data_IF_682184919439
#
_entry.id   IF_682184919439
#
_cell.length_a   1.000
_cell.length_b   1.000
_cell.length_c   1.000
_cell.angle_alpha   90.00
_cell.angle_beta   90.00
_cell.angle_gamma   90.00
#
_symmetry.space_group_name_H-M   'P 1'
#
loop_
_entity.id
_entity.type
_entity.pdbx_description
1 polymer ?
#
# COMPACT_ATOMS: atom_id res chain seq x y z
N UNK A 1 -11.88 -4.09 5.47
CA UNK A 1 -11.16 -4.34 6.20
C UNK A 1 -11.02 -3.56 7.69
N UNK A 2 -11.41 -3.73 9.35
CA UNK A 2 -11.50 -3.09 10.29
C UNK A 2 -10.13 -3.22 10.96
N UNK A 3 -9.83 -2.04 11.36
CA UNK A 3 -7.98 -1.62 12.43
C UNK A 3 -8.34 0.00 13.18
N UNK A 4 -7.01 0.10 13.93
CA UNK A 4 -7.20 0.95 14.72
C UNK A 4 -5.79 1.61 14.09
N UNK A 5 -6.12 3.19 14.02
CA UNK A 5 -4.41 3.89 13.50
C UNK A 5 -4.55 4.70 14.69
N UNK A 6 -3.58 5.93 14.76
CA UNK A 6 -3.06 7.03 15.43
C UNK A 6 -4.43 8.43 15.27
N UNK A 7 -4.84 8.60 16.00
CA UNK A 7 -6.05 9.59 15.78
C UNK A 7 -5.80 10.68 14.55
N UNK A 8 -4.50 11.44 14.78
CA UNK A 8 -4.18 12.35 13.60
C UNK A 8 -4.18 12.05 12.39
N UNK A 9 -3.84 10.50 12.24
CA UNK A 9 -4.19 9.80 10.59
C UNK A 9 -5.56 8.84 10.39
N UNK A 10 -6.23 9.18 11.29
CA UNK A 10 -7.63 8.64 11.00
C UNK A 10 -8.68 9.72 9.98
N UNK A 11 -8.52 9.41 8.64
CA UNK A 11 -9.28 10.40 7.52
C UNK A 11 -9.39 9.53 6.54
N UNK A 12 -11.09 10.08 6.33
CA UNK A 12 -10.59 9.12 5.05
C UNK A 12 -9.83 9.49 3.84
N UNK A 13 -9.83 8.82 2.76
CA UNK A 13 -8.89 8.79 1.72
C UNK A 13 -7.13 9.18 1.86
N UNK A 14 -6.92 9.01 3.15
CA UNK A 14 -5.45 8.50 3.92
C UNK A 14 -4.81 7.34 3.59
N UNK A 15 -4.30 7.16 3.00
CA UNK A 15 -3.10 5.87 3.23
C UNK A 15 -1.90 5.07 4.28
N UNK A 16 -1.70 4.55 4.41
CA UNK A 16 -0.37 4.17 4.61
C UNK A 16 0.26 2.74 4.52
N UNK A 17 1.38 2.50 5.26
CA UNK A 17 1.95 1.11 4.64
C UNK A 17 1.94 0.55 6.22
N UNK A 18 1.54 -0.68 6.23
CA UNK A 18 1.80 -1.34 7.41
C UNK A 18 3.48 -2.13 7.28
N UNK A 19 4.10 -1.88 8.38
CA UNK A 19 5.31 -2.22 8.42
C UNK A 19 5.38 -3.44 9.51
N UNK A 20 5.63 -3.16 10.82
CA UNK A 20 5.64 -3.99 12.03
C UNK A 20 5.27 -3.68 13.22
N UNK A 21 4.50 -4.48 14.05
CA UNK A 21 3.87 -3.65 15.47
C UNK A 21 5.01 -3.21 16.42
N UNK A 22 4.87 -2.26 17.03
CA UNK A 22 5.43 -1.97 18.22
C UNK A 22 5.39 -3.12 19.50
N UNK A 23 6.69 -2.90 20.00
CA UNK A 23 6.83 -3.89 21.13
C UNK A 23 5.53 -4.51 22.00
N UNK A 24 4.92 -2.81 22.29
CA UNK A 24 4.02 -2.81 23.68
C UNK A 24 2.70 -3.37 22.41
N UNK A 25 2.45 -3.28 21.59
CA UNK A 25 1.38 -4.51 20.73
C UNK A 25 1.41 -6.04 21.19
N UNK A 26 2.80 -6.37 21.19
CA UNK A 26 2.84 -7.76 21.72
C UNK A 26 2.04 -8.10 22.66
N UNK A 27 1.38 -7.37 24.26
CA UNK A 27 0.61 -8.27 25.32
C UNK A 27 -0.47 -6.95 25.43
N UNK A 28 -0.95 -6.21 23.81
CA UNK A 28 -2.09 -5.18 24.16
C UNK A 28 -3.11 -5.90 23.46
N UNK A 29 -4.48 -5.74 24.35
CA UNK A 29 -5.97 -6.55 24.31
C UNK A 29 -6.21 -6.07 23.18
N UNK A 30 -6.08 -5.31 21.92
CA UNK A 30 -6.12 -4.93 21.37
C UNK A 30 -5.96 -5.27 19.82
N UNK A 31 -4.78 -6.24 20.05
CA UNK A 31 -3.96 -6.71 18.85
C UNK A 31 -4.26 -7.08 17.46
N UNK A 32 -5.16 -8.05 18.16
CA UNK A 32 -5.77 -8.70 16.89
C UNK A 32 -7.08 -8.10 16.43
N UNK A 33 -7.84 -7.04 16.61
CA UNK A 33 -8.26 -6.45 15.74
C UNK A 33 -7.21 -4.58 15.35
N UNK A 34 -6.34 -4.31 15.78
CA UNK A 34 -5.89 -3.05 15.91
C UNK A 34 -4.76 -3.50 14.57
N UNK A 35 -4.04 -4.96 14.21
CA UNK A 35 -2.57 -5.25 14.11
C UNK A 35 -2.81 -6.75 13.24
N UNK A 36 -3.51 -7.51 13.63
CA UNK A 36 -3.28 -8.98 13.64
C UNK A 36 -3.96 -8.96 11.88
N UNK A 37 -4.95 -8.06 11.50
CA UNK A 37 -5.70 -8.01 10.24
C UNK A 37 -4.26 -7.53 9.05
N UNK A 38 -3.52 -6.73 9.06
CA UNK A 38 -2.91 -5.83 8.22
C UNK A 38 -1.40 -7.03 8.23
N UNK A 39 -0.77 -6.79 7.11
CA UNK A 39 -0.10 -7.57 6.38
C UNK A 39 1.29 -6.57 5.76
N UNK A 40 2.39 -7.18 6.30
CA UNK A 40 3.35 -6.49 6.47
C UNK A 40 3.82 -5.98 5.31
N UNK A 41 4.53 -4.75 4.89
CA UNK A 41 4.96 -4.30 3.46
C UNK A 41 3.63 -3.91 3.01
N UNK A 42 2.52 -3.97 3.45
CA UNK A 42 1.37 -3.92 2.34
C UNK A 42 1.07 -2.06 2.76
N UNK A 43 0.46 -1.67 1.42
CA UNK A 43 -0.38 -0.10 1.65
C UNK A 43 -1.72 -0.46 2.11
N UNK A 44 -2.53 0.40 2.88
CA UNK A 44 -3.69 0.42 2.94
C UNK A 44 -4.20 1.85 3.00
N UNK A 45 -5.74 1.99 2.15
CA UNK A 45 -6.29 3.01 2.71
C UNK A 45 -7.44 3.30 3.12
N UNK A 46 -7.73 4.35 3.46
CA UNK A 46 -9.00 4.28 4.31
C UNK A 46 -10.18 4.71 4.07
N UNK A 47 -11.40 3.99 4.38
CA UNK A 47 -12.61 4.09 3.52
C UNK A 47 -13.66 4.55 4.53
N UNK A 48 -13.33 4.60 5.72
CA UNK A 48 -14.56 5.19 6.62
C UNK A 48 -13.85 4.91 8.06
N UNK A 49 -13.73 6.57 9.31
CA UNK A 49 -13.81 6.66 9.92
C UNK A 49 -14.51 6.48 10.99
N UNK A 50 -14.65 5.69 12.07
CA UNK A 50 -15.50 5.64 12.93
C UNK A 50 -15.68 6.22 14.15
N UNK A 51 -15.99 7.11 14.96
CA UNK A 51 -16.61 7.76 16.14
C UNK A 51 -16.26 6.69 17.22
N UNK A 52 -15.38 6.01 16.94
CA UNK A 52 -14.95 5.07 18.34
C UNK A 52 -13.49 5.20 18.45
N UNK A 53 -12.95 5.76 20.13
CA UNK A 53 -11.26 5.80 20.06
C UNK A 53 -10.91 4.76 21.41
N UNK A 54 -9.75 4.41 21.40
CA UNK A 54 -9.29 3.50 22.33
C UNK A 54 -7.98 4.06 22.55
N UNK A 55 -7.48 3.63 23.52
CA UNK A 55 -6.13 4.05 24.58
C UNK A 55 -4.99 3.47 24.15
N UNK A 56 -3.88 4.20 23.37
CA UNK A 56 -2.74 3.43 23.20
C UNK A 56 -1.48 4.22 23.37
N UNK A 57 -0.82 4.03 24.04
CA UNK A 57 0.78 4.64 24.77
C UNK A 57 1.52 4.97 23.40
N UNK A 58 1.40 4.22 22.47
CA UNK A 58 2.96 4.74 21.03
C UNK A 58 2.34 5.75 20.19
N UNK A 59 0.75 5.98 20.05
CA UNK A 59 0.44 6.92 19.32
C UNK A 59 0.32 8.30 19.85
N UNK A 60 0.76 9.57 18.61
CA UNK A 60 0.57 10.34 19.24
C UNK A 60 -1.13 10.92 20.07
N UNK A 61 -1.05 11.93 21.20
CA UNK A 61 -1.91 11.96 21.58
C UNK A 61 -3.01 10.99 22.73
N UNK A 62 -1.97 9.82 22.80
CA UNK A 62 -2.10 8.64 23.67
C UNK A 62 -3.60 8.26 23.16
N UNK A 63 -3.60 7.94 21.82
CA UNK A 63 -5.30 7.35 21.33
C UNK A 63 -5.09 7.43 19.90
N UNK A 64 -6.17 6.00 19.61
CA UNK A 64 -6.72 5.26 18.43
C UNK A 64 -7.48 5.61 18.07
N UNK A 65 -8.18 5.68 16.95
CA UNK A 65 -9.41 5.75 15.93
C UNK A 65 -9.65 4.57 15.64
N UNK A 66 -10.76 3.71 15.37
CA UNK A 66 -11.60 2.72 14.44
C UNK A 66 -11.58 3.30 13.06
N UNK A 67 -10.95 2.46 12.24
CA UNK A 67 -11.39 2.79 10.97
C UNK A 67 -11.57 1.22 10.01
N UNK A 68 -12.41 1.88 8.90
CA UNK A 68 -12.63 0.51 8.17
C UNK A 68 -11.25 1.12 6.95
N UNK A 69 -10.59 0.24 6.38
CA UNK A 69 -9.73 -0.03 5.37
C UNK A 69 -9.79 -1.07 4.25
N UNK A 70 -8.91 -0.66 3.22
CA UNK A 70 -8.79 -1.61 2.12
C UNK A 70 -7.44 -1.65 1.47
N UNK A 71 -6.91 -2.69 0.84
CA UNK A 71 -5.44 -2.54 0.18
C UNK A 71 -5.94 -1.37 -0.36
N UNK A 72 -4.47 -0.80 -0.63
CA UNK A 72 -3.88 0.88 -1.11
C UNK A 72 -3.98 0.66 -2.31
N UNK A 73 -4.25 1.36 -3.56
CA UNK A 73 -3.85 1.68 -4.97
C UNK A 73 -2.84 2.39 -4.99
N UNK A 74 -1.95 1.47 -5.83
CA UNK A 74 -0.41 2.20 -6.24
C UNK A 74 -0.02 2.27 -7.66
N UNK A 75 0.88 3.34 -7.81
CA UNK A 75 0.74 3.25 -9.28
C UNK A 75 2.17 2.84 -9.46
N UNK A 76 2.29 2.51 -10.63
CA UNK A 76 3.59 1.53 -10.94
C UNK A 76 3.80 1.96 -12.26
N UNK A 77 5.30 1.70 -12.81
CA UNK A 77 5.93 1.56 -13.85
C UNK A 77 6.05 0.43 -14.15
N UNK A 78 5.47 -0.28 -15.38
CA UNK A 78 5.90 -1.32 -15.76
C UNK A 78 5.88 -1.67 -17.21
N UNK A 79 6.57 -2.83 -18.08
CA UNK A 79 6.63 -3.53 -19.24
C UNK A 79 5.69 -4.40 -19.89
N UNK A 80 4.96 -5.19 -18.79
CA UNK A 80 4.15 -6.14 -18.50
C UNK A 80 3.33 -5.44 -19.62
N UNK A 81 3.29 -6.72 -21.20
CA UNK A 81 2.51 -6.66 -21.93
C UNK A 81 1.21 -7.03 -22.05
N UNK A 82 0.09 -6.81 -22.73
CA UNK A 82 -0.97 -7.13 -22.85
C UNK A 82 -1.87 -7.23 -21.05
N UNK A 83 -1.68 -6.54 -20.31
CA UNK A 83 -2.23 -6.00 -19.05
C UNK A 83 -3.16 -4.96 -18.95
N UNK A 84 -4.63 -5.28 -19.18
CA UNK A 84 -5.85 -4.42 -19.03
C UNK A 84 -6.98 -4.54 -17.85
N UNK A 85 -7.30 -3.19 -17.86
CA UNK A 85 -8.12 -3.53 -16.41
C UNK A 85 -9.35 -4.81 -16.01
N UNK A 86 -9.06 -5.03 -15.08
CA UNK A 86 -9.86 -6.21 -14.07
C UNK A 86 -8.87 -7.41 -14.60
N UNK A 87 -7.83 -7.15 -15.19
CA UNK A 87 -6.86 -8.20 -15.34
C UNK A 87 -5.61 -8.78 -13.75
N UNK A 88 -5.47 -9.92 -13.74
CA UNK A 88 -4.73 -9.86 -12.51
C UNK A 88 -3.19 -10.67 -13.31
N UNK A 89 -1.81 -10.22 -12.59
CA UNK A 89 -0.90 -10.13 -13.14
C UNK A 89 0.41 -9.99 -12.25
N UNK A 90 1.11 -11.00 -12.23
CA UNK A 90 2.44 -11.41 -11.29
C UNK A 90 3.57 -10.15 -11.73
N UNK A 91 3.47 -9.00 -10.40
CA UNK A 91 4.41 -7.69 -10.36
C UNK A 91 6.15 -8.17 -10.48
N UNK A 92 6.60 -8.32 -11.88
CA UNK A 92 7.86 -8.47 -11.29
C UNK A 92 8.77 -7.16 -11.39
N UNK A 93 9.06 -6.73 -10.69
CA UNK A 93 10.63 -5.80 -10.57
C UNK A 93 11.79 -5.66 -11.68
N UNK A 94 11.83 -5.08 -12.79
CA UNK A 94 12.92 -4.70 -13.60
C UNK A 94 13.94 -4.78 -12.79
N UNK A 95 15.21 -5.32 -13.24
CA UNK A 95 16.65 -5.16 -13.09
C UNK A 95 16.97 -3.73 -13.68
N UNK A 96 16.76 -2.59 -12.71
CA UNK A 96 17.16 -1.14 -12.95
C UNK A 96 17.84 -0.95 -11.54
N UNK A 97 19.54 -0.69 -12.00
CA UNK A 97 20.88 -0.20 -11.33
C UNK A 97 20.67 1.21 -11.23
N UNK A 98 19.88 2.24 -11.69
CA UNK A 98 19.88 3.62 -11.56
C UNK A 98 19.10 3.68 -10.24
N UNK A 99 20.12 4.28 -9.06
CA UNK A 99 19.43 4.41 -7.58
C UNK A 99 19.05 6.23 -7.54
N UNK A 100 19.56 6.79 -8.22
CA UNK A 100 19.06 8.16 -8.45
C UNK A 100 18.33 8.33 -9.13
N UNK A 101 17.27 7.54 -9.97
CA UNK A 101 16.04 8.02 -10.56
C UNK A 101 14.36 8.74 -9.94
N UNK A 102 14.03 9.61 -10.41
CA UNK A 102 13.53 10.10 -9.97
C UNK A 102 11.87 9.22 -9.95
N UNK A 103 11.99 8.29 -11.34
CA UNK A 103 10.88 7.18 -11.31
C UNK A 103 10.67 6.21 -10.08
N UNK A 104 12.02 5.73 -9.46
CA UNK A 104 12.17 4.92 -8.99
C UNK A 104 11.03 3.89 -8.15
N UNK A 105 10.11 5.13 -7.08
CA UNK A 105 9.59 4.17 -6.62
C UNK A 105 8.54 3.94 -7.39
N UNK A 106 7.97 4.17 -8.63
CA UNK A 106 6.95 3.54 -9.19
C UNK A 106 7.50 2.10 -10.39
N UNK A 107 8.37 2.24 -9.90
CA UNK A 107 9.23 0.88 -11.05
C UNK A 107 9.36 -0.26 -9.70
N UNK A 108 9.77 0.23 -8.60
CA UNK A 108 9.92 -0.32 -7.00
C UNK A 108 9.55 0.22 -6.13
N UNK A 109 7.82 -0.40 -6.24
CA UNK A 109 6.79 0.42 -5.01
C UNK A 109 7.50 -0.59 -3.90
N UNK A 110 7.58 -0.18 -2.51
CA UNK A 110 7.94 -0.62 -1.78
C UNK A 110 6.74 -1.73 -0.97
N UNK A 111 5.48 -1.42 -1.16
CA UNK A 111 4.27 -1.86 -0.90
C UNK A 111 3.86 -2.71 -1.93
N UNK A 112 4.62 -3.51 -2.71
CA UNK A 112 4.23 -4.70 -3.72
C UNK A 112 5.58 -5.26 -3.83
N UNK A 113 5.22 -6.35 -3.11
CA UNK A 113 6.13 -7.56 -3.16
C UNK A 113 7.31 -8.20 -4.53
N UNK A 114 8.22 -8.95 -4.47
CA UNK A 114 8.24 -9.26 -6.12
C UNK A 114 7.86 -10.73 -6.17
N UNK A 115 6.63 -10.60 -7.47
CA UNK A 115 6.82 -11.77 -7.94
C UNK A 115 4.61 -11.60 -6.96
N UNK A 116 4.81 -10.66 -6.84
CA UNK A 116 3.26 -10.45 -5.80
C UNK A 116 2.37 -10.51 -6.87
N UNK A 117 0.96 -10.79 -7.07
CA UNK A 117 -0.14 -10.55 -7.35
C UNK A 117 -0.48 -9.56 -7.24
N UNK A 118 -0.85 -8.83 -8.48
CA UNK A 118 -1.85 -7.64 -8.70
C UNK A 118 -2.91 -7.70 -9.32
N UNK A 119 -3.83 -6.54 -9.35
CA UNK A 119 -4.92 -6.41 -9.79
C UNK A 119 -5.01 -5.14 -11.07
N UNK A 120 -4.97 -5.10 -12.33
CA UNK A 120 -4.93 -3.86 -12.99
C UNK A 120 -5.67 -2.91 -13.02
N UNK A 121 -6.07 -1.62 -11.99
CA UNK A 121 -7.03 -0.98 -12.08
C UNK A 121 -7.46 -0.09 -12.73
N UNK A 122 -6.26 0.56 -13.84
CA UNK A 122 -6.54 1.54 -14.41
C UNK A 122 -5.39 1.81 -15.27
N UNK A 123 -5.05 2.22 -16.60
CA UNK A 123 -4.44 2.47 -17.29
C UNK A 123 -4.16 3.96 -17.45
N UNK A 124 -2.65 4.80 -17.16
CA UNK A 124 -2.57 6.01 -17.13
C UNK A 124 -1.77 6.53 -18.60
N UNK A 125 -1.73 5.46 -19.25
CA UNK A 125 -0.65 5.39 -20.76
C UNK A 125 0.70 5.34 -20.67
N UNK A 126 1.25 5.46 -22.30
CA UNK A 126 2.47 5.30 -21.96
C UNK A 126 3.34 6.30 -21.17
N UNK A 127 4.70 5.77 -20.68
CA UNK A 127 5.66 6.24 -19.79
C UNK A 127 6.79 6.17 -20.76
N UNK A 128 7.54 7.44 -21.00
CA UNK A 128 8.91 7.25 -21.87
C UNK A 128 9.74 8.22 -21.35
N UNK A 129 10.03 8.84 -20.07
CA UNK A 129 10.81 9.52 -19.68
C UNK A 129 11.48 8.98 -18.33
N UNK A 130 11.75 7.42 -19.09
CA UNK A 130 12.71 6.60 -18.12
C UNK A 130 14.18 7.17 -18.53
N UNK A 131 15.20 7.22 -18.05
CA UNK A 131 16.61 7.55 -17.76
C UNK A 131 17.27 6.71 -19.03
N UNK A 132 16.88 5.43 -18.94
CA UNK A 132 17.48 4.23 -19.22
C UNK A 132 17.10 4.17 -21.11
N UNK A 133 15.35 4.78 -21.57
CA UNK A 133 15.06 5.14 -22.87
C UNK A 133 14.06 3.61 -22.71
N UNK A 134 13.92 3.53 -21.92
CA UNK A 134 13.40 2.05 -21.59
C UNK A 134 11.42 2.56 -22.03
N UNK A 135 10.94 1.86 -23.04
CA UNK A 135 9.49 2.00 -22.73
C UNK A 135 8.11 1.48 -22.25
N UNK A 136 7.62 2.53 -20.87
CA UNK A 136 7.03 1.38 -20.07
C UNK A 136 5.50 2.14 -20.03
N UNK A 137 5.02 1.84 -19.71
CA UNK A 137 3.05 1.53 -19.14
C UNK A 137 3.25 2.53 -17.63
N UNK A 138 2.11 3.25 -17.58
CA UNK A 138 1.99 4.00 -16.44
C UNK A 138 0.46 3.82 -15.90
N UNK A 139 0.69 2.38 -14.66
CA UNK A 139 -0.82 2.47 -14.53
C UNK A 139 -0.82 2.28 -13.02
N UNK A 140 -2.32 2.31 -12.68
CA UNK A 140 -2.62 1.88 -11.24
C UNK A 140 -3.21 0.58 -11.25
N UNK A 141 -2.69 -0.07 -9.85
CA UNK A 141 -2.87 -1.32 -9.06
C UNK A 141 -3.32 -1.61 -8.09
N UNK A 142 -3.48 -2.76 -7.52
CA UNK A 142 -3.89 -2.95 -6.24
C UNK A 142 -3.54 -4.75 -6.21
N UNK A 143 -3.50 -4.79 -5.10
CA UNK A 143 -2.54 -6.45 -4.16
C UNK A 143 -3.82 -7.48 -4.79
N UNK A 144 -3.83 -7.77 -5.21
CA UNK A 144 -4.79 -9.51 -5.46
C UNK A 144 -5.17 -10.14 -3.85
N UNK A 145 -6.37 -9.52 -3.36
CA UNK A 145 -7.00 -10.11 -2.54
C UNK A 145 -7.71 -11.72 -3.16
N UNK A 146 -7.50 -12.79 -2.37
CA UNK A 146 -7.57 -14.12 -2.27
C UNK A 146 -9.57 -14.21 -1.76
#
# INVERSE_FOLDING_TARGET
MITLIGKKLAKEGESFIFYEPAEECSTCRFKASCIDSLEEGHKYTITEVRDVEQKCPIHEDEKVQVVVVEKGETTILTDSKGVFEGSSFEFNRQGCSNKDCDFRDMCFPEEIGKGEKCVYIKDLGKFNDCPRGNSLIKCVVKIYDK
#
